data_IF_616723300241
#
_entry.id   IF_616723300241
#
_cell.length_a   1.000
_cell.length_b   1.000
_cell.length_c   1.000
_cell.angle_alpha   90.00
_cell.angle_beta   90.00
_cell.angle_gamma   90.00
#
_symmetry.space_group_name_H-M   'P 1'
#
loop_
_entity.id
_entity.type
_entity.pdbx_description
1 polymer ?
#
# COMPACT_ATOMS: atom_id res chain seq x y z
N UNK A 1 62.76 -25.40 -74.49
CA UNK A 1 63.44 -25.96 -73.38
C UNK A 1 64.13 -24.99 -72.41
N UNK A 2 64.42 -25.28 -71.42
CA UNK A 2 64.71 -24.76 -70.45
C UNK A 2 63.48 -24.45 -69.45
N UNK A 3 63.16 -24.13 -67.76
CA UNK A 3 64.38 -25.17 -67.30
C UNK A 3 63.07 -25.35 -65.73
N UNK A 4 63.27 -26.33 -65.13
CA UNK A 4 62.77 -26.32 -63.71
C UNK A 4 63.11 -25.13 -63.04
N UNK A 5 62.32 -25.32 -61.76
CA UNK A 5 62.38 -25.50 -60.44
C UNK A 5 61.77 -24.89 -59.65
N UNK A 6 60.99 -26.23 -58.82
CA UNK A 6 59.74 -25.79 -57.48
C UNK A 6 60.96 -25.75 -55.92
N UNK A 7 60.22 -24.52 -55.48
CA UNK A 7 60.92 -24.50 -54.06
C UNK A 7 59.01 -24.22 -53.23
N UNK A 8 58.55 -24.98 -52.46
CA UNK A 8 59.38 -25.70 -51.60
C UNK A 8 59.02 -25.18 -49.92
N UNK A 9 58.04 -25.50 -49.10
CA UNK A 9 57.25 -25.43 -48.16
C UNK A 9 56.64 -23.79 -47.40
N UNK A 10 55.77 -23.64 -46.27
CA UNK A 10 55.33 -24.36 -45.36
C UNK A 10 53.73 -23.99 -45.18
N UNK A 11 52.81 -24.98 -44.38
CA UNK A 11 52.40 -24.95 -43.63
C UNK A 11 51.62 -23.63 -43.08
N UNK A 12 50.37 -23.27 -42.88
CA UNK A 12 49.46 -22.68 -41.93
C UNK A 12 48.10 -23.14 -42.39
N UNK A 13 47.59 -24.05 -41.47
CA UNK A 13 46.21 -23.92 -41.22
C UNK A 13 45.42 -23.04 -40.06
N UNK A 14 44.71 -22.59 -41.28
CA UNK A 14 43.26 -21.25 -40.68
C UNK A 14 42.44 -22.40 -40.59
N UNK A 15 41.83 -23.26 -39.89
CA UNK A 15 40.23 -23.81 -39.78
C UNK A 15 39.60 -22.33 -39.72
N UNK A 16 38.59 -21.95 -39.82
CA UNK A 16 37.80 -21.34 -39.71
C UNK A 16 36.37 -21.95 -39.35
N UNK A 17 36.34 -22.44 -38.44
CA UNK A 17 34.84 -23.33 -37.26
C UNK A 17 34.60 -22.37 -37.24
N UNK A 18 33.49 -22.36 -38.12
CA UNK A 18 31.83 -21.57 -38.35
C UNK A 18 31.34 -22.57 -37.01
N UNK A 19 31.11 -21.82 -35.95
CA UNK A 19 30.58 -22.40 -34.55
C UNK A 19 29.46 -21.44 -35.19
N UNK A 20 28.02 -22.15 -35.78
CA UNK A 20 26.80 -22.21 -35.96
C UNK A 20 26.73 -21.37 -34.40
N UNK A 21 26.33 -20.62 -33.76
CA UNK A 21 25.26 -20.27 -32.21
C UNK A 21 24.35 -20.77 -33.02
N UNK A 22 23.81 -22.24 -31.51
CA UNK A 22 22.80 -22.22 -31.25
C UNK A 22 22.32 -21.24 -30.82
N UNK A 23 20.75 -20.83 -31.83
CA UNK A 23 19.91 -19.92 -31.04
C UNK A 23 19.17 -21.04 -29.62
N UNK A 24 19.94 -20.53 -28.53
CA UNK A 24 18.92 -20.98 -27.58
C UNK A 24 17.49 -20.02 -27.51
N UNK A 25 16.88 -20.80 -27.55
CA UNK A 25 15.24 -19.75 -26.98
C UNK A 25 15.28 -19.47 -25.75
N UNK A 26 15.83 -18.08 -25.91
CA UNK A 26 15.61 -17.13 -24.68
C UNK A 26 13.97 -16.95 -24.11
N UNK A 27 13.60 -18.14 -23.43
CA UNK A 27 12.70 -17.67 -22.24
C UNK A 27 12.40 -16.77 -21.95
N UNK A 28 11.28 -15.74 -22.23
CA UNK A 28 11.22 -14.67 -21.80
C UNK A 28 10.62 -14.83 -20.24
N UNK A 29 11.87 -14.41 -19.52
CA UNK A 29 11.42 -14.64 -17.86
C UNK A 29 10.64 -13.47 -17.97
N UNK A 30 9.17 -14.34 -17.93
CA UNK A 30 8.70 -12.99 -17.27
C UNK A 30 8.14 -13.30 -15.28
N UNK A 31 8.90 -12.03 -14.86
CA UNK A 31 9.09 -12.05 -13.32
C UNK A 31 7.70 -11.94 -12.58
N UNK A 32 7.64 -12.35 -11.71
CA UNK A 32 6.59 -12.39 -10.75
C UNK A 32 6.14 -11.62 -10.35
N UNK A 33 4.84 -11.33 -10.65
CA UNK A 33 3.58 -9.80 -10.62
C UNK A 33 3.30 -9.93 -8.31
N UNK A 34 3.98 -9.31 -8.12
CA UNK A 34 3.46 -8.88 -6.74
C UNK A 34 2.12 -7.62 -6.74
N UNK A 35 1.35 -8.00 -5.64
CA UNK A 35 0.57 -7.05 -5.40
C UNK A 35 1.23 -5.78 -4.71
N UNK A 36 0.68 -4.06 -4.25
CA UNK A 36 1.16 -3.34 -3.82
C UNK A 36 1.40 -4.04 -2.29
N UNK A 37 2.25 -3.18 -1.70
CA UNK A 37 2.67 -3.69 -0.20
C UNK A 37 2.00 -2.44 0.86
N UNK A 38 1.46 -2.72 1.81
CA UNK A 38 0.94 -2.03 2.77
C UNK A 38 2.51 -1.76 3.90
N UNK A 39 2.54 -0.83 4.61
CA UNK A 39 3.65 -0.39 5.03
C UNK A 39 3.24 -0.91 6.46
N UNK A 40 1.97 -0.72 6.86
CA UNK A 40 1.75 -0.72 8.69
C UNK A 40 1.68 -2.21 8.48
N UNK A 41 1.05 -3.11 8.09
CA UNK A 41 0.85 -4.81 8.06
C UNK A 41 1.62 -4.92 7.64
N UNK A 42 2.60 -4.38 6.92
CA UNK A 42 4.54 -4.81 6.79
C UNK A 42 5.20 -4.75 8.13
N UNK A 43 4.85 -4.05 8.85
CA UNK A 43 5.12 -3.82 10.55
C UNK A 43 5.12 -4.07 11.05
N UNK A 44 3.73 -4.71 11.40
CA UNK A 44 3.29 -5.71 12.22
C UNK A 44 4.00 -7.39 11.98
N UNK A 45 4.06 -7.60 10.55
CA UNK A 45 4.22 -8.92 10.23
C UNK A 45 5.76 -9.19 10.82
N UNK A 46 6.67 -7.90 10.38
CA UNK A 46 7.67 -7.79 10.47
C UNK A 46 8.40 -8.45 12.11
N UNK A 47 7.77 -7.45 13.26
CA UNK A 47 7.86 -7.92 14.37
C UNK A 47 7.52 -8.87 15.25
N UNK A 48 6.20 -9.73 14.52
CA UNK A 48 5.76 -11.49 14.83
C UNK A 48 6.67 -12.30 14.01
N UNK A 49 7.45 -11.76 13.10
CA UNK A 49 8.23 -12.90 11.82
C UNK A 49 9.49 -12.92 11.62
N UNK A 50 10.08 -11.53 11.56
CA UNK A 50 11.28 -11.09 11.27
C UNK A 50 12.40 -10.42 12.41
N UNK A 51 11.60 -9.63 13.31
CA UNK A 51 12.52 -9.13 14.46
C UNK A 51 13.19 -10.15 15.47
N UNK A 52 13.06 -11.14 15.24
CA UNK A 52 13.38 -12.40 16.34
C UNK A 52 14.67 -12.46 15.59
N UNK A 53 14.99 -12.53 14.59
CA UNK A 53 16.39 -12.54 13.99
C UNK A 53 17.00 -11.09 13.13
N UNK A 54 16.19 -10.17 12.97
CA UNK A 54 16.54 -9.11 12.41
C UNK A 54 16.86 -7.98 13.28
N UNK A 55 16.55 -8.28 14.35
CA UNK A 55 16.31 -7.01 15.46
C UNK A 55 14.80 -5.78 15.40
N UNK A 56 14.56 -6.09 16.46
CA UNK A 56 13.12 -5.01 16.76
C UNK A 56 13.20 -3.72 15.54
N UNK A 57 14.03 -3.32 15.52
CA UNK A 57 13.85 -1.68 14.52
C UNK A 57 15.13 -2.22 13.17
N UNK A 58 15.04 -3.84 13.01
CA UNK A 58 15.29 -4.11 11.54
C UNK A 58 17.46 -3.72 11.58
N UNK A 59 17.46 -3.58 12.99
CA UNK A 59 19.21 -2.94 12.81
C UNK A 59 20.81 -4.61 12.53
N UNK A 60 19.61 -5.71 12.49
CA UNK A 60 20.53 -6.78 12.18
C UNK A 60 20.91 -7.25 14.01
N UNK A 61 21.22 -8.78 13.95
CA UNK A 61 22.23 -9.23 14.77
C UNK A 61 23.21 -9.13 14.83
N UNK A 62 24.57 -9.17 15.41
CA UNK A 62 26.12 -9.97 15.30
C UNK A 62 26.31 -11.49 15.21
N UNK A 63 25.11 -11.66 15.07
CA UNK A 63 25.14 -13.56 14.87
C UNK A 63 23.98 -13.96 14.46
N UNK A 64 22.93 -13.83 14.38
CA UNK A 64 21.58 -14.06 13.33
C UNK A 64 21.03 -13.99 12.42
N UNK A 65 21.44 -12.77 11.99
CA UNK A 65 20.97 -12.24 10.58
C UNK A 65 21.25 -10.25 10.39
N UNK A 66 21.89 -10.40 9.40
CA UNK A 66 22.55 -8.59 8.76
C UNK A 66 21.29 -7.75 9.19
N UNK A 67 21.71 -6.66 9.50
CA UNK A 67 20.89 -5.38 8.94
C UNK A 67 20.31 -5.47 7.83
N UNK A 68 18.90 -4.64 7.93
CA UNK A 68 18.17 -4.63 6.55
C UNK A 68 18.03 -3.38 6.13
N UNK A 69 18.49 -2.18 7.35
CA UNK A 69 19.10 -0.81 6.49
C UNK A 69 20.09 -0.56 6.64
N UNK A 70 20.79 0.51 6.24
CA UNK A 70 22.40 1.16 6.52
C UNK A 70 21.70 2.74 5.93
N UNK A 71 22.99 3.46 6.78
CA UNK A 71 22.93 4.69 6.71
C UNK A 71 22.79 4.94 4.97
N UNK A 72 21.92 5.38 4.20
CA UNK A 72 21.67 5.99 2.68
C UNK A 72 21.75 4.67 1.86
N UNK A 73 20.62 3.54 2.80
CA UNK A 73 20.54 2.01 1.79
C UNK A 73 19.80 1.21 2.30
N UNK A 74 19.07 -0.08 1.26
CA UNK A 74 18.90 -1.26 2.01
C UNK A 74 20.34 -1.63 1.86
N UNK A 75 20.51 -2.45 3.25
CA UNK A 75 22.33 -2.93 3.30
C UNK A 75 22.75 -4.15 2.51
N UNK A 76 21.75 -4.22 1.45
CA UNK A 76 22.28 -5.12 0.45
C UNK A 76 22.19 -4.75 -1.14
N UNK A 77 22.97 -4.75 -2.16
CA UNK A 77 23.03 -4.14 -3.17
C UNK A 77 21.80 -4.91 -4.37
N UNK A 78 22.19 -6.19 -3.75
CA UNK A 78 21.26 -7.65 -4.32
C UNK A 78 19.77 -7.49 -4.28
N UNK A 79 19.19 -6.51 -3.65
CA UNK A 79 17.60 -6.38 -3.87
C UNK A 79 17.47 -4.80 -3.68
N UNK A 80 18.18 -4.01 -4.37
CA UNK A 80 17.73 -2.24 -5.05
C UNK A 80 16.66 -2.01 -5.32
N UNK A 81 15.80 -3.03 -5.54
CA UNK A 81 14.40 -2.43 -5.97
C UNK A 81 12.99 -2.91 -5.00
N UNK A 82 12.40 -2.09 -4.68
CA UNK A 82 11.09 -2.80 -4.25
C UNK A 82 10.60 -4.34 -4.69
N UNK A 83 10.40 -4.43 -5.64
CA UNK A 83 10.18 -5.70 -6.27
C UNK A 83 11.16 -6.50 -6.60
N UNK A 84 12.51 -7.03 -6.15
CA UNK A 84 13.19 -7.23 -5.95
C UNK A 84 13.64 -8.18 -4.72
N UNK A 85 13.33 -7.21 -4.05
CA UNK A 85 13.14 -6.77 -2.16
C UNK A 85 12.00 -8.46 -2.11
N UNK A 86 10.63 -7.46 -2.74
CA UNK A 86 9.53 -8.79 -2.24
C UNK A 86 9.78 -10.26 -2.90
N UNK A 87 10.62 -10.02 -4.13
CA UNK A 87 10.72 -11.49 -4.74
C UNK A 87 11.39 -12.02 -3.58
N UNK A 88 12.56 -12.23 -3.01
CA UNK A 88 13.84 -12.08 -2.05
C UNK A 88 12.89 -12.42 -0.80
N UNK A 89 12.32 -11.92 -0.10
CA UNK A 89 11.41 -12.13 1.14
C UNK A 89 10.62 -13.01 0.70
N UNK A 90 9.32 -13.40 -0.81
CA UNK A 90 8.93 -14.37 -0.64
C UNK A 90 9.32 -15.75 -0.37
N UNK A 91 10.48 -15.66 -1.39
CA UNK A 91 11.14 -16.86 -1.83
C UNK A 91 11.90 -17.68 -0.69
N UNK A 92 12.58 -16.58 0.18
CA UNK A 92 13.73 -17.25 1.08
C UNK A 92 13.53 -16.84 2.17
N UNK A 93 12.36 -16.00 3.00
CA UNK A 93 12.07 -15.40 3.94
C UNK A 93 10.71 -15.97 4.45
N UNK A 94 10.32 -16.45 5.38
CA UNK A 94 11.86 -16.30 6.49
C UNK A 94 12.56 -17.97 6.28
N UNK A 95 13.94 -17.62 7.14
CA UNK A 95 14.61 -18.44 6.45
C UNK A 95 14.58 -19.78 7.01
N UNK A 96 13.48 -20.28 7.95
CA UNK A 96 13.71 -21.14 8.88
C UNK A 96 12.35 -22.17 8.03
N UNK A 97 11.86 -21.34 7.24
CA UNK A 97 10.29 -22.06 6.58
C UNK A 97 10.55 -20.93 4.84
N UNK A 98 11.13 -20.87 3.93
CA UNK A 98 11.17 -20.25 2.71
C UNK A 98 9.83 -20.67 2.76
N UNK A 99 9.19 -19.04 1.89
CA UNK A 99 7.85 -19.55 0.92
C UNK A 99 6.69 -19.78 1.82
N UNK A 100 6.78 -19.09 3.14
CA UNK A 100 5.87 -19.61 3.61
C UNK A 100 4.85 -18.07 3.96
N UNK A 101 5.21 -17.14 3.48
CA UNK A 101 4.54 -15.95 3.39
C UNK A 101 3.89 -16.20 2.17
N UNK A 102 2.71 -15.51 2.40
CA UNK A 102 1.72 -14.73 1.04
C UNK A 102 2.58 -13.83 -0.13
N UNK A 103 2.31 -13.87 -1.37
CA UNK A 103 2.71 -12.68 -2.07
C UNK A 103 2.46 -11.33 -1.70
N UNK A 104 1.44 -10.92 -0.84
CA UNK A 104 1.07 -9.78 -0.32
C UNK A 104 1.30 -9.47 1.22
N UNK A 105 1.88 -10.82 1.91
CA UNK A 105 2.67 -10.68 2.93
C UNK A 105 4.03 -10.37 2.77
N UNK A 106 4.54 -11.18 1.71
CA UNK A 106 5.92 -10.31 1.05
C UNK A 106 6.05 -9.27 0.78
N UNK A 107 5.46 -8.59 -0.28
CA UNK A 107 4.75 -7.24 -0.27
C UNK A 107 4.88 -5.93 0.58
N UNK A 108 3.73 -6.23 1.30
CA UNK A 108 3.69 -5.24 2.44
C UNK A 108 4.91 -5.56 3.49
N UNK A 109 5.65 -6.59 3.80
CA UNK A 109 7.18 -6.91 4.68
C UNK A 109 7.94 -5.74 3.44
N UNK A 110 7.99 -6.16 2.58
CA UNK A 110 8.90 -5.13 1.69
C UNK A 110 8.67 -3.89 1.53
N UNK A 111 7.50 -3.18 1.81
CA UNK A 111 7.02 -1.83 1.25
C UNK A 111 7.80 -0.93 3.01
N UNK A 112 7.36 -2.19 3.90
CA UNK A 112 8.05 -1.43 5.11
C UNK A 112 9.28 -1.55 5.51
N UNK A 113 10.21 -2.21 4.75
CA UNK A 113 11.70 -2.14 4.71
C UNK A 113 11.75 -1.45 4.04
N UNK A 114 12.13 -1.28 3.21
CA UNK A 114 11.68 -0.63 1.76
C UNK A 114 11.53 1.13 2.33
N UNK A 115 10.97 1.26 3.30
CA UNK A 115 10.22 2.70 3.64
C UNK A 115 11.59 3.25 4.85
N UNK A 116 12.50 2.13 5.37
CA UNK A 116 13.47 2.43 6.52
C UNK A 116 14.82 3.01 5.97
N UNK A 117 14.67 3.11 4.20
CA UNK A 117 15.89 3.19 3.53
C UNK A 117 16.23 5.24 3.27
N UNK A 118 14.72 5.55 3.61
CA UNK A 118 15.08 7.07 2.99
C UNK A 118 14.36 7.84 3.91
N UNK A 119 13.61 7.89 5.18
CA UNK A 119 12.90 9.03 5.96
C UNK A 119 12.83 8.75 7.38
N UNK A 120 13.10 7.43 8.04
CA UNK A 120 12.50 6.89 9.09
C UNK A 120 14.08 7.47 10.52
N UNK A 121 14.96 6.81 9.71
CA UNK A 121 16.08 7.02 11.23
C UNK A 121 15.69 5.85 12.12
N UNK A 122 16.97 5.64 12.88
CA UNK A 122 16.57 4.68 14.29
C UNK A 122 15.76 5.20 15.14
N UNK A 123 15.51 6.76 15.09
CA UNK A 123 14.28 7.32 16.38
C UNK A 123 12.88 7.25 16.18
N UNK A 124 12.68 6.81 14.60
CA UNK A 124 11.10 6.49 14.53
C UNK A 124 10.82 5.29 14.50
N UNK A 125 12.01 4.53 13.89
CA UNK A 125 11.65 3.12 14.50
C UNK A 125 11.44 2.68 15.72
N UNK A 126 12.06 3.45 16.49
CA UNK A 126 11.63 3.30 18.34
C UNK A 126 10.70 4.17 18.70
N UNK A 127 9.83 4.83 18.06
CA UNK A 127 8.68 5.26 18.15
C UNK A 127 7.46 4.50 17.45
N UNK A 128 8.19 3.72 16.67
CA UNK A 128 6.63 2.37 16.00
C UNK A 128 6.76 1.40 16.92
N UNK A 129 8.06 1.27 17.49
CA UNK A 129 7.88 0.29 18.43
C UNK A 129 7.50 0.69 19.86
N UNK A 130 7.27 1.65 20.12
CA UNK A 130 7.22 2.46 21.10
C UNK A 130 5.61 2.28 21.38
N UNK A 131 4.96 2.29 20.00
CA UNK A 131 3.58 2.67 19.56
C UNK A 131 2.84 0.72 19.60
N UNK A 132 4.14 -0.04 19.77
CA UNK A 132 4.00 -1.86 20.08
C UNK A 132 4.37 -2.44 21.25
N UNK A 133 5.41 -1.46 22.24
CA UNK A 133 5.18 -1.67 23.87
C UNK A 133 4.40 -1.45 24.68
N UNK A 134 3.50 -0.66 24.70
CA UNK A 134 2.06 -0.62 25.19
C UNK A 134 1.54 -2.24 25.45
N UNK A 135 2.11 -3.00 26.68
CA UNK A 135 1.63 -3.88 27.21
C UNK A 135 0.58 -4.88 26.44
N UNK A 136 1.33 -6.51 26.15
CA UNK A 136 0.42 -7.74 25.69
C UNK A 136 -0.39 -7.98 26.85
N UNK A 137 -0.98 -8.63 26.12
CA UNK A 137 -2.37 -9.35 26.54
C UNK A 137 -2.36 -10.69 26.07
N UNK A 138 -2.62 -11.67 27.15
CA UNK A 138 -2.66 -13.24 27.27
C UNK A 138 -3.93 -13.80 26.14
N UNK A 139 -4.33 -15.12 25.52
CA UNK A 139 -4.89 -15.46 24.90
C UNK A 139 -6.36 -14.94 24.81
N UNK A 140 -7.27 -15.04 23.69
CA UNK A 140 -8.67 -13.88 24.03
C UNK A 140 -9.62 -15.00 24.48
N UNK A 141 -10.51 -13.74 25.50
CA UNK A 141 -11.79 -14.48 25.04
C UNK A 141 -12.65 -13.46 25.25
N UNK A 142 -13.79 -12.71 24.85
CA UNK A 142 -14.50 -12.52 23.14
C UNK A 142 -14.39 -10.97 22.92
N UNK A 143 -14.57 -11.19 21.49
CA UNK A 143 -15.04 -10.16 20.39
C UNK A 143 -15.14 -9.18 21.15
N UNK A 144 -14.18 -7.82 20.90
CA UNK A 144 -14.97 -6.65 21.28
C UNK A 144 -15.74 -6.21 20.05
N UNK A 145 -17.23 -6.15 20.18
CA UNK A 145 -17.49 -6.35 18.99
C UNK A 145 -17.93 -4.81 18.75
N UNK A 146 -16.80 -4.05 18.82
CA UNK A 146 -17.09 -2.41 18.37
C UNK A 146 -15.86 -1.82 18.36
N UNK A 147 -15.38 -1.23 16.96
CA UNK A 147 -13.54 -0.67 16.87
C UNK A 147 -13.84 1.18 16.81
N UNK A 148 -13.46 1.93 17.61
CA UNK A 148 -13.68 3.21 17.49
C UNK A 148 -12.19 3.93 17.48
N UNK A 149 -12.41 5.00 16.01
CA UNK A 149 -11.30 6.41 16.20
C UNK A 149 -12.36 7.37 16.50
N UNK A 150 -11.80 8.22 16.62
CA UNK A 150 -12.34 10.01 16.58
C UNK A 150 -13.57 10.36 15.64
N UNK A 151 -13.28 9.43 13.93
CA UNK A 151 -13.61 10.08 13.18
C UNK A 151 -14.51 8.52 12.45
N UNK A 152 -14.31 7.32 13.02
CA UNK A 152 -15.13 6.25 12.61
C UNK A 152 -15.39 5.29 14.31
N UNK A 153 -16.34 4.49 13.60
CA UNK A 153 -17.30 3.42 14.60
C UNK A 153 -17.65 2.13 13.82
N UNK A 154 -17.16 1.42 14.14
CA UNK A 154 -17.50 0.04 13.49
C UNK A 154 -18.06 -1.07 13.84
N UNK A 155 -19.18 -1.65 14.57
CA UNK A 155 -19.78 -2.60 14.94
C UNK A 155 -19.36 -4.34 13.85
N UNK A 156 -18.57 -4.70 14.94
CA UNK A 156 -18.09 -5.98 14.13
C UNK A 156 -19.24 -7.07 14.04
N UNK A 157 -19.81 -7.50 15.28
CA UNK A 157 -21.03 -8.44 15.34
C UNK A 157 -22.14 -7.98 14.32
N UNK A 158 -22.52 -6.85 14.09
CA UNK A 158 -23.53 -6.36 13.63
C UNK A 158 -23.28 -6.09 12.17
N UNK A 159 -21.80 -6.07 12.02
CA UNK A 159 -21.31 -5.72 10.43
C UNK A 159 -21.96 -4.00 9.90
N UNK A 160 -22.08 -3.42 11.04
CA UNK A 160 -22.18 -2.06 11.09
C UNK A 160 -20.90 -1.03 10.60
N UNK A 161 -20.94 0.31 10.14
CA UNK A 161 -19.76 1.16 10.37
C UNK A 161 -20.58 2.82 10.20
N UNK A 162 -20.45 3.02 11.11
CA UNK A 162 -20.14 5.02 11.02
C UNK A 162 -19.10 5.86 11.02
N UNK A 163 -19.15 6.10 10.11
CA UNK A 163 -18.13 7.63 9.75
C UNK A 163 -18.74 8.91 9.41
N UNK A 164 -18.32 9.75 10.78
CA UNK A 164 -18.13 10.94 10.66
C UNK A 164 -16.67 11.69 9.71
N UNK A 165 -17.90 12.48 8.65
CA UNK A 165 -17.01 13.38 7.54
C UNK A 165 -16.98 14.65 7.56
N UNK A 166 -16.27 15.46 8.18
CA UNK A 166 -16.55 17.09 8.20
C UNK A 166 -15.63 17.37 7.32
N UNK A 167 -16.34 18.25 6.29
CA UNK A 167 -15.58 18.88 5.30
C UNK A 167 -14.98 20.24 6.24
N UNK A 168 -13.97 20.50 5.61
CA UNK A 168 -12.84 21.94 6.44
C UNK A 168 -13.20 21.37 7.78
N UNK A 169 -12.46 20.22 8.16
CA UNK A 169 -12.26 20.21 9.57
C UNK A 169 -10.90 21.03 10.53
N UNK A 170 -10.14 21.14 9.34
CA UNK A 170 -8.70 21.96 9.70
C UNK A 170 -8.34 22.79 9.06
N UNK A 171 -7.65 23.75 8.48
CA UNK A 171 -7.12 24.68 7.89
C UNK A 171 -6.52 23.33 6.52
N UNK A 172 -6.03 22.28 6.66
CA UNK A 172 -5.05 21.76 5.51
C UNK A 172 -5.60 21.24 3.77
N UNK A 173 -5.13 21.55 3.19
CA UNK A 173 -5.54 21.97 2.04
C UNK A 173 -6.09 22.98 1.50
N UNK A 174 -5.21 24.38 1.58
CA UNK A 174 -5.43 25.12 1.34
C UNK A 174 -6.78 26.00 1.73
N UNK A 175 -7.12 26.06 3.07
CA UNK A 175 -7.69 26.34 4.52
C UNK A 175 -8.97 25.37 4.21
N UNK A 176 -9.26 24.57 4.16
CA UNK A 176 -10.17 23.82 4.34
C UNK A 176 -10.78 22.72 3.01
N UNK A 177 -10.20 22.13 2.06
CA UNK A 177 -10.43 21.28 1.14
C UNK A 177 -9.89 19.98 1.48
N UNK A 178 -10.69 19.83 3.01
CA UNK A 178 -10.32 18.29 3.64
C UNK A 178 -11.62 17.59 3.98
N UNK A 179 -11.38 16.20 4.16
CA UNK A 179 -12.51 15.45 5.15
C UNK A 179 -11.44 15.49 6.40
N UNK A 180 -12.10 15.61 7.24
CA UNK A 180 -11.68 15.02 8.64
C UNK A 180 -10.11 15.39 8.62
N UNK A 181 -9.41 16.22 8.21
CA UNK A 181 -8.25 16.95 7.82
C UNK A 181 -7.65 16.28 6.88
N UNK A 182 -7.72 14.91 5.81
CA UNK A 182 -7.18 14.39 5.14
C UNK A 182 -7.60 14.93 3.64
N UNK A 183 -6.99 14.78 2.97
CA UNK A 183 -6.63 15.26 1.50
C UNK A 183 -5.61 14.41 0.39
N UNK A 184 -6.09 14.23 -1.33
CA UNK A 184 -5.09 13.97 -2.18
C UNK A 184 -5.20 12.17 -1.37
N UNK A 185 -6.08 11.41 -1.08
CA UNK A 185 -6.07 10.06 -0.77
C UNK A 185 -5.14 10.20 0.37
N UNK A 186 -4.46 10.83 1.45
CA UNK A 186 -3.36 10.61 2.77
C UNK A 186 -4.10 10.18 3.44
N UNK A 187 -5.51 9.90 3.42
CA UNK A 187 -6.29 9.58 4.47
C UNK A 187 -7.20 8.60 4.07
N UNK A 188 -7.31 6.88 4.69
CA UNK A 188 -7.87 5.43 3.95
C UNK A 188 -8.42 5.55 5.20
N UNK A 189 -10.01 5.08 4.43
CA UNK A 189 -11.08 4.11 4.99
C UNK A 189 -11.44 2.65 4.34
N UNK A 190 -10.87 1.86 5.35
CA UNK A 190 -10.92 0.53 5.15
C UNK A 190 -12.20 -0.05 5.49
N UNK A 191 -12.80 -0.85 4.39
CA UNK A 191 -14.55 -1.93 4.71
C UNK A 191 -14.47 -2.94 4.35
N UNK A 192 -14.43 -3.99 4.80
CA UNK A 192 -15.15 -5.03 4.51
C UNK A 192 -16.11 -5.30 3.89
N UNK A 193 -16.51 -6.22 2.76
CA UNK A 193 -17.80 -6.24 2.35
C UNK A 193 -19.03 -6.85 3.00
N UNK A 194 -20.39 -6.67 2.79
CA UNK A 194 -21.02 -6.68 3.42
C UNK A 194 -21.39 -6.04 4.73
N UNK A 195 -20.37 -4.70 5.42
CA UNK A 195 -20.73 -4.17 6.44
C UNK A 195 -21.68 -3.39 5.81
N UNK A 196 -22.83 -2.76 6.64
CA UNK A 196 -23.98 -1.23 5.95
C UNK A 196 -22.81 -0.34 6.70
N UNK A 197 -22.51 1.03 5.65
CA UNK A 197 -21.69 1.67 6.02
C UNK A 197 -22.82 3.24 6.64
N UNK A 198 -23.03 3.52 7.15
CA UNK A 198 -23.68 4.91 7.60
C UNK A 198 -22.51 6.37 7.70
N UNK A 199 -22.83 7.26 6.77
CA UNK A 199 -22.07 8.51 6.92
C UNK A 199 -22.49 9.73 7.13
N UNK A 200 -22.23 9.98 8.47
CA UNK A 200 -22.19 11.22 9.04
C UNK A 200 -22.03 12.65 8.75
N UNK A 201 -22.26 13.48 7.32
CA UNK A 201 -21.71 14.54 7.12
C UNK A 201 -21.84 16.17 7.65
N UNK A 202 -20.67 16.56 7.91
CA UNK A 202 -20.87 17.76 8.10
C UNK A 202 -19.94 18.27 7.31
N UNK A 203 -20.78 20.01 6.75
CA UNK A 203 -19.64 21.60 5.95
C UNK A 203 -19.76 21.63 7.53
N UNK A 204 -17.95 22.33 7.60
CA UNK A 204 -17.84 22.99 8.46
C UNK A 204 -17.26 24.07 7.70
N UNK A 205 -17.34 24.15 6.33
CA UNK A 205 -16.39 25.45 6.05
C UNK A 205 -17.03 26.17 5.62
N UNK A 206 -16.88 27.36 4.57
CA UNK A 206 -17.55 28.55 4.29
C UNK A 206 -18.14 28.55 3.01
N UNK A 207 -17.55 27.81 2.34
CA UNK A 207 -18.42 27.14 0.69
C UNK A 207 -19.07 26.03 1.06
N UNK A 208 -19.98 25.59 0.15
CA UNK A 208 -20.37 24.13 0.04
C UNK A 208 -19.38 23.24 -0.76
N UNK A 209 -19.96 22.09 0.23
CA UNK A 209 -19.48 20.74 0.16
C UNK A 209 -20.15 19.37 -0.14
N UNK A 210 -19.73 18.43 -0.48
CA UNK A 210 -20.12 17.12 -1.12
C UNK A 210 -19.39 15.94 -0.26
N UNK A 211 -20.33 15.09 -0.48
CA UNK A 211 -19.43 13.74 -0.32
C UNK A 211 -19.90 12.51 -1.35
N UNK A 212 -19.59 11.68 -1.79
CA UNK A 212 -19.55 10.79 -2.76
C UNK A 212 -18.67 9.84 -2.82
N UNK A 213 -19.10 8.30 -2.86
CA UNK A 213 -17.96 7.21 -3.14
C UNK A 213 -18.00 7.49 -4.88
N UNK A 214 -16.95 7.74 -5.09
CA UNK A 214 -16.85 7.54 -6.48
C UNK A 214 -15.15 6.15 -6.91
N UNK A 215 -15.18 5.92 -7.84
CA UNK A 215 -14.06 5.25 -8.64
C UNK A 215 -12.55 5.67 -7.97
N UNK A 216 -11.61 4.96 -8.09
CA UNK A 216 -10.11 5.42 -7.92
C UNK A 216 -9.55 5.85 -8.47
N UNK A 217 -10.01 6.55 -9.58
CA UNK A 217 -9.21 7.72 -10.27
C UNK A 217 -10.44 8.44 -11.15
N UNK A 218 -9.98 9.85 -11.88
CA UNK A 218 -11.06 10.36 -12.22
C UNK A 218 -11.30 11.64 -11.33
N UNK A 219 -11.36 12.78 -12.20
CA UNK A 219 -11.59 13.98 -11.61
C UNK A 219 -12.97 15.11 -11.74
N UNK A 220 -13.93 14.31 -13.03
CA UNK A 220 -15.19 14.81 -13.73
C UNK A 220 -16.05 14.38 -13.30
N UNK A 221 -16.50 13.50 -12.02
CA UNK A 221 -17.64 12.85 -11.36
C UNK A 221 -18.60 13.65 -11.14
N UNK A 222 -19.72 13.53 -11.04
CA UNK A 222 -20.58 14.11 -11.27
C UNK A 222 -22.07 13.37 -10.03
N UNK A 223 -21.83 12.04 -9.48
CA UNK A 223 -22.48 11.61 -8.91
C UNK A 223 -21.58 10.20 -8.46
N UNK A 224 -22.01 9.69 -7.72
CA UNK A 224 -21.44 8.27 -6.89
C UNK A 224 -21.27 7.12 -7.61
N UNK A 225 -20.55 6.33 -7.66
CA UNK A 225 -20.50 4.48 -8.45
C UNK A 225 -21.50 4.12 -7.39
N UNK A 226 -21.45 3.99 -6.47
CA UNK A 226 -22.49 3.15 -5.77
C UNK A 226 -23.77 3.63 -5.53
N UNK A 227 -24.85 3.75 -5.99
CA UNK A 227 -26.45 3.98 -6.07
C UNK A 227 -26.69 4.74 -4.69
N UNK A 228 -27.07 6.24 -4.22
CA UNK A 228 -27.52 6.69 -3.05
C UNK A 228 -26.01 6.84 -2.12
N UNK A 229 -25.03 6.56 -2.52
CA UNK A 229 -23.41 6.78 -1.30
C UNK A 229 -23.35 7.87 -2.04
N UNK A 230 -23.77 9.26 -1.40
CA UNK A 230 -23.50 10.63 -1.75
C UNK A 230 -24.42 11.30 -0.95
N UNK A 231 -24.19 12.10 -0.61
CA UNK A 231 -24.94 13.19 0.06
C UNK A 231 -25.89 13.93 -1.40
N UNK A 232 -27.25 14.54 -0.42
CA UNK A 232 -28.05 15.06 -1.89
C UNK A 232 -27.27 16.12 -2.68
N UNK A 233 -27.38 16.06 -4.05
CA UNK A 233 -27.17 17.08 -4.67
C UNK A 233 -25.41 17.36 -5.00
N UNK A 234 -24.82 16.41 -5.17
CA UNK A 234 -23.48 16.50 -4.84
C UNK A 234 -22.65 17.29 -5.89
N UNK A 235 -23.61 18.10 -6.96
CA UNK A 235 -22.76 18.95 -7.67
C UNK A 235 -22.87 20.53 -7.36
N UNK A 236 -24.99 20.44 -6.37
CA UNK A 236 -24.73 21.58 -5.65
C UNK A 236 -23.77 21.74 -4.90
N UNK A 237 -23.63 20.60 -3.63
CA UNK A 237 -23.04 20.97 -2.42
C UNK A 237 -23.84 20.85 -1.31
N UNK A 238 -23.70 20.40 -0.34
CA UNK A 238 -24.14 20.60 1.10
C UNK A 238 -24.25 22.83 1.47
N UNK A 239 -24.46 23.68 2.00
CA UNK A 239 -24.29 24.60 2.36
C UNK A 239 -23.65 24.82 3.65
N UNK A 240 -22.66 25.86 3.84
CA UNK A 240 -22.43 25.53 5.15
C UNK A 240 -22.86 25.71 6.20
N UNK A 241 -22.30 24.92 7.26
CA UNK A 241 -22.92 24.66 8.39
C UNK A 241 -23.99 23.06 8.37
N UNK A 242 -24.67 23.04 6.58
CA UNK A 242 -25.04 22.09 6.87
C UNK A 242 -24.64 20.66 7.05
N UNK A 243 -26.00 19.44 7.41
CA UNK A 243 -25.62 18.18 7.48
C UNK A 243 -26.51 17.41 6.60
N UNK A 244 -25.82 16.69 6.01
CA UNK A 244 -26.64 14.67 5.17
C UNK A 244 -26.13 13.87 6.22
N UNK A 245 -26.96 12.81 5.72
CA UNK A 245 -26.63 11.23 5.82
C UNK A 245 -26.71 10.68 4.92
N UNK A 246 -25.82 9.77 4.59
CA UNK A 246 -26.28 8.62 3.17
C UNK A 246 -25.98 7.46 3.81
N UNK A 247 -26.11 5.91 3.89
CA UNK A 247 -25.90 4.39 3.41
C UNK A 247 -25.70 4.15 2.37
N UNK A 248 -24.37 3.20 2.50
CA UNK A 248 -24.01 2.44 1.20
C UNK A 248 -23.19 0.80 1.97
N UNK A 249 -23.46 -0.22 1.42
CA UNK A 249 -23.02 -1.47 1.07
C UNK A 249 -21.82 -1.79 0.08
N UNK A 250 -20.86 -1.68 0.58
CA UNK A 250 -20.22 -2.00 -0.70
C UNK A 250 -19.55 -3.87 -1.29
N UNK A 251 -19.90 -3.79 -2.67
CA UNK A 251 -20.19 -5.69 -2.44
C UNK A 251 -18.94 -6.15 -3.74
N UNK A 252 -18.50 -4.97 -3.85
CA UNK A 252 -17.22 -5.17 -4.85
C UNK A 252 -15.71 -4.86 -4.20
N UNK A 253 -14.74 -5.76 -3.79
CA UNK A 253 -13.67 -5.44 -2.94
C UNK A 253 -12.83 -4.41 -4.05
N UNK A 254 -12.20 -3.52 -3.78
CA UNK A 254 -11.01 -2.56 -4.81
C UNK A 254 -10.96 -1.16 -3.89
N UNK A 255 -10.31 -0.68 -4.38
CA UNK A 255 -9.73 0.89 -4.44
C UNK A 255 -11.21 1.79 -4.84
N UNK A 256 -11.82 2.78 -3.86
CA UNK A 256 -12.97 4.09 -4.49
C UNK A 256 -12.04 4.86 -3.40
N UNK A 257 -12.93 5.91 -3.50
CA UNK A 257 -12.88 7.90 -2.91
C UNK A 257 -13.83 8.03 -2.38
N UNK A 258 -13.94 8.63 -1.11
CA UNK A 258 -14.64 9.71 -0.93
C UNK A 258 -14.35 11.03 -1.26
N UNK A 259 -15.30 11.26 -2.22
CA UNK A 259 -14.45 12.57 -2.69
C UNK A 259 -16.16 13.97 -2.36
N UNK A 260 -15.58 15.09 -3.28
CA UNK A 260 -16.33 16.08 -2.88
C UNK A 260 -16.73 16.68 -4.58
N UNK A 261 -17.94 16.73 -4.77
CA UNK A 261 -18.20 16.39 -6.29
C UNK A 261 -18.45 18.27 -6.46
N UNK A 262 -18.79 19.23 -5.15
CA UNK A 262 -19.06 20.20 -6.01
C UNK A 262 -17.64 20.65 -6.80
N UNK A 263 -18.15 21.45 -7.79
CA UNK A 263 -16.92 21.77 -9.08
C UNK A 263 -15.61 22.10 -8.66
N UNK A 264 -14.54 21.62 -9.16
CA UNK A 264 -13.19 22.09 -9.21
C UNK A 264 -12.83 21.20 -7.48
N UNK A 265 -13.35 20.74 -6.32
CA UNK A 265 -12.85 20.60 -5.23
C UNK A 265 -12.00 19.06 -5.13
N UNK A 266 -12.51 18.19 -6.53
CA UNK A 266 -12.12 17.47 -6.49
C UNK A 266 -10.85 17.11 -7.20
N UNK A 267 -10.60 17.86 -8.18
CA UNK A 267 -9.45 18.36 -9.29
C UNK A 267 -8.25 18.54 -8.04
N UNK A 268 -8.49 19.38 -7.03
CA UNK A 268 -7.68 20.31 -6.15
C UNK A 268 -7.55 19.03 -4.78
N UNK A 269 -7.69 17.73 -5.24
CA UNK A 269 -7.06 16.87 -4.28
C UNK A 269 -8.18 16.81 -2.69
N UNK A 270 -9.48 17.45 -2.27
CA UNK A 270 -10.52 17.00 -1.67
C UNK A 270 -11.58 16.19 -1.51
N UNK A 271 -10.34 14.46 -1.58
CA UNK A 271 -11.27 13.52 -1.48
C UNK A 271 -10.18 12.77 -0.30
N UNK A 272 -10.42 11.15 0.18
CA UNK A 272 -9.79 10.48 0.71
C UNK A 272 -10.00 8.99 0.34
N UNK A 273 -9.66 8.40 0.69
CA UNK A 273 -9.40 6.85 -0.09
C UNK A 273 -10.24 6.14 0.41
N UNK A 274 -11.25 4.90 -0.20
CA UNK A 274 -11.59 4.11 0.61
C UNK A 274 -11.24 2.73 -0.02
N UNK A 275 -11.00 2.19 0.69
CA UNK A 275 -10.70 0.51 0.42
C UNK A 275 -11.64 -0.32 1.21
N UNK A 276 -11.93 -1.06 -0.08
CA UNK A 276 -13.28 -2.00 0.30
C UNK A 276 -12.33 -3.58 -0.03
N UNK A 277 -12.31 -4.40 1.21
CA UNK A 277 -11.54 -5.45 1.24
C UNK A 277 -12.32 -6.91 1.33
N UNK A 278 -12.28 -7.94 0.72
CA UNK A 278 -13.11 -8.97 0.83
C UNK A 278 -13.27 -9.85 2.38
N UNK A 279 -12.24 -9.33 3.72
CA UNK A 279 -12.22 -9.56 4.42
C UNK A 279 -11.77 -8.88 6.03
N UNK A 280 -11.93 -8.87 7.17
CA UNK A 280 -11.08 -8.09 7.63
C UNK A 280 -11.57 -7.54 8.96
N UNK A 281 -11.02 -6.60 9.49
CA UNK A 281 -11.70 -5.27 10.65
C UNK A 281 -11.72 -3.90 10.18
N UNK A 282 -12.96 -3.76 10.12
CA UNK A 282 -12.83 -1.94 9.44
C UNK A 282 -12.26 -1.22 10.01
N UNK A 283 -11.23 0.09 9.32
CA UNK A 283 -10.21 0.65 10.29
C UNK A 283 -10.45 1.99 9.33
N UNK A 284 -9.70 3.08 10.13
CA UNK A 284 -9.21 4.39 9.83
C UNK A 284 -8.08 4.72 9.83
N UNK A 285 -6.93 5.12 8.72
CA UNK A 285 -5.48 5.74 9.28
C UNK A 285 -5.57 6.55 8.30
#
# INVERSE_FOLDING_TARGET
>A
MRLRTRWGKLLGAAGFGILAVGCGTQTSYTPPTFPPGNAVAGAELFTSTCAACHGPTAEGTTSVAPPLWQKGGISSPNYSTLTTLTAFIYENMPKSAPGSLSKQQASNVATFIWGLDGQLGSSKASQMLAMLTKTARPPAPPSTSVVSSKFFTANISNKTATLTLIAGYNSANDQGFNFDGGYDGDMTVTIPVGYKVTVNFKNNASIPHSAAIIGPTGTGQTGPIIPGATTPNPVQGTAPGGTATFSFTPTTPGPYRIACLFPGHLQIGMYIDLKVVSSGTPSMS
#
